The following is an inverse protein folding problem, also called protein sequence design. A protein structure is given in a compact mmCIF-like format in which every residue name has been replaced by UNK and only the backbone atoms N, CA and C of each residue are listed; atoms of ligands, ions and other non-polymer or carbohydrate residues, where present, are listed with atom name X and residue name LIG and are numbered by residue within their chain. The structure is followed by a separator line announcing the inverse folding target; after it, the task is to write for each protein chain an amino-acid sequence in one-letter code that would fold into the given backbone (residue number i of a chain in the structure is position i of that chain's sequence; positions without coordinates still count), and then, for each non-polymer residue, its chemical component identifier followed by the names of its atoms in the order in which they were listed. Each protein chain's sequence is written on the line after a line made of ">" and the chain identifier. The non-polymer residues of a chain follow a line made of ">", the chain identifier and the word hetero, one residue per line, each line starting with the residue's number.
data_IF_777230261026
#
_entry.id   IF_777230261026
#
_cell.length_a   1.000
_cell.length_b   1.000
_cell.length_c   1.000
_cell.angle_alpha   90.00
_cell.angle_beta   90.00
_cell.angle_gamma   90.00
#
_symmetry.space_group_name_H-M   'P 1'
#
loop_
_entity.id
_entity.type
_entity.pdbx_description
1 polymer ?
#
# COMPACT_ATOMS: atom_id res chain seq x y z
N UNK A 1 4.79 -0.30 -3.82
CA UNK A 1 6.17 -0.04 -4.68
C UNK A 1 6.70 1.09 -3.47
N UNK A 2 5.87 1.93 -3.32
CA UNK A 2 6.61 3.28 -1.91
C UNK A 2 6.48 2.75 -0.58
N UNK A 3 5.57 1.92 -0.60
CA UNK A 3 5.24 1.49 0.73
C UNK A 3 7.05 0.31 1.05
N UNK A 4 7.54 -0.27 0.03
CA UNK A 4 8.65 -0.89 0.26
C UNK A 4 10.08 -0.27 0.04
N UNK A 5 10.09 1.03 -0.64
CA UNK A 5 11.01 2.27 -0.33
C UNK A 5 10.83 2.92 1.26
N UNK A 6 9.59 3.24 1.53
CA UNK A 6 9.27 3.63 2.90
C UNK A 6 10.21 2.70 3.93
N UNK A 7 10.04 1.75 3.65
CA UNK A 7 10.63 0.12 4.34
C UNK A 7 12.13 0.53 4.35
N UNK A 8 12.34 0.37 3.07
CA UNK A 8 14.11 0.31 2.65
C UNK A 8 14.61 1.84 3.90
N UNK A 9 14.10 2.87 3.06
CA UNK A 9 15.14 4.38 3.48
C UNK A 9 14.93 4.56 5.57
N UNK A 10 13.86 3.50 5.73
CA UNK A 10 13.97 3.64 7.53
C UNK A 10 14.91 2.51 7.57
N UNK A 11 15.13 1.35 6.98
CA UNK A 11 16.25 0.29 7.25
C UNK A 11 17.65 1.17 7.07
N UNK A 12 17.80 2.23 6.25
CA UNK A 12 19.06 2.43 5.65
C UNK A 12 19.39 3.72 6.89
N UNK A 13 18.43 4.24 7.87
CA UNK A 13 18.48 5.66 8.28
C UNK A 13 18.87 5.05 9.54
N UNK A 14 19.86 5.89 10.22
CA UNK A 14 20.71 5.09 11.65
C UNK A 14 20.04 5.85 12.54
N UNK A 15 19.35 7.18 12.83
CA UNK A 15 19.26 8.35 13.56
C UNK A 15 17.03 8.06 13.24
N UNK A 16 16.87 8.11 14.83
CA UNK A 16 15.30 8.44 14.95
C UNK A 16 14.61 9.32 13.55
N UNK A 17 15.31 10.81 13.57
CA UNK A 17 14.65 11.99 12.25
C UNK A 17 14.90 11.47 10.77
N UNK A 18 15.70 10.29 10.32
CA UNK A 18 16.08 10.04 9.05
C UNK A 18 14.61 9.15 8.69
N UNK A 19 14.74 8.46 9.67
CA UNK A 19 13.85 7.12 9.82
C UNK A 19 12.31 7.46 9.63
N UNK A 20 12.31 8.70 10.89
CA UNK A 20 10.94 9.33 10.36
C UNK A 20 10.71 10.01 9.05
N UNK A 21 11.43 10.59 8.61
CA UNK A 21 11.00 11.47 7.11
C UNK A 21 11.26 10.83 6.15
N UNK A 22 12.52 9.48 6.11
CA UNK A 22 12.09 8.50 5.19
C UNK A 22 11.33 7.67 5.05
N UNK A 23 10.32 7.79 5.88
CA UNK A 23 8.94 6.69 6.18
C UNK A 23 7.73 7.71 5.61
N UNK A 24 7.61 8.77 6.36
CA UNK A 24 7.13 9.83 6.04
C UNK A 24 6.19 10.20 4.37
N UNK A 25 7.20 10.63 3.62
CA UNK A 25 7.82 11.05 2.70
C UNK A 25 6.65 10.07 1.31
N UNK A 26 7.34 8.91 1.33
CA UNK A 26 6.79 8.17 0.54
C UNK A 26 5.72 7.09 0.84
N UNK A 27 5.03 7.22 2.09
CA UNK A 27 3.64 6.57 2.65
C UNK A 27 2.70 7.86 2.22
N UNK A 28 3.16 8.94 2.28
CA UNK A 28 2.00 10.76 1.99
C UNK A 28 2.12 10.55 0.55
N UNK A 29 3.45 10.64 -0.19
CA UNK A 29 2.94 9.73 -2.08
C UNK A 29 2.24 9.41 -1.82
N UNK A 30 2.06 7.82 -1.21
CA UNK A 30 1.74 6.63 -1.88
C UNK A 30 -0.09 7.06 -1.54
N UNK A 31 -0.55 7.70 -0.34
CA UNK A 31 -1.81 8.13 -0.07
C UNK A 31 -2.72 9.02 -0.96
N UNK A 32 -1.67 10.05 -1.01
CA UNK A 32 -1.90 11.10 -1.52
C UNK A 32 -2.23 11.33 -3.16
N UNK A 33 -1.02 9.94 -3.71
CA UNK A 33 -1.77 9.67 -5.42
C UNK A 33 -2.95 9.00 -5.69
N UNK A 34 -3.69 8.56 -4.38
CA UNK A 34 -4.81 7.30 -4.18
C UNK A 34 -4.40 5.60 -4.86
N UNK A 35 -3.10 5.29 -4.27
CA UNK A 35 -2.57 4.36 -5.02
C UNK A 35 -3.31 3.58 -3.61
N UNK A 36 -3.31 2.17 -4.34
CA UNK A 36 -4.06 1.27 -3.65
C UNK A 36 -2.84 0.39 -2.69
N UNK A 37 -3.62 -0.36 -1.02
CA UNK A 37 -2.63 -1.56 -0.53
C UNK A 37 -3.32 -2.26 -0.03
N UNK A 38 -3.28 -3.09 -0.03
CA UNK A 38 -4.12 -4.52 0.37
C UNK A 38 -4.64 -4.51 1.39
N UNK A 39 -3.53 -4.08 2.27
CA UNK A 39 -4.14 -4.43 3.96
C UNK A 39 -4.40 -3.33 4.85
N UNK A 40 -4.51 -1.88 3.38
CA UNK A 40 -5.13 -0.82 4.31
C UNK A 40 -6.63 -1.15 4.10
N UNK A 41 -6.83 -2.03 2.86
CA UNK A 41 -8.00 -2.02 2.06
C UNK A 41 -9.00 -3.08 2.74
N UNK A 42 -8.22 -4.17 3.56
CA UNK A 42 -8.74 -5.18 4.50
C UNK A 42 -9.70 -4.38 5.77
N UNK A 43 -9.24 -2.66 5.91
CA UNK A 43 -9.45 -2.04 6.77
C UNK A 43 -10.76 -1.58 6.69
N UNK A 44 -10.34 -0.64 5.74
CA UNK A 44 -11.35 0.62 4.86
C UNK A 44 -12.68 -0.18 4.06
N UNK A 45 -12.39 -1.37 3.72
CA UNK A 45 -13.46 -1.93 2.61
C UNK A 45 -14.43 -2.27 4.12
N UNK A 46 -14.24 -3.12 4.68
CA UNK A 46 -15.24 -3.80 6.07
C UNK A 46 -15.26 -2.64 6.79
N UNK A 47 -14.52 -1.51 7.07
CA UNK A 47 -15.75 -0.38 8.05
C UNK A 47 -16.41 0.34 7.29
N UNK A 48 -16.15 0.35 6.11
CA UNK A 48 -17.48 1.16 4.92
C UNK A 48 -18.65 -0.06 5.01
N UNK A 49 -18.51 -1.08 4.85
CA UNK A 49 -19.79 -2.31 5.11
C UNK A 49 -19.88 -2.50 6.17
N UNK A 50 -19.74 -2.16 7.25
CA UNK A 50 -19.74 -2.13 8.94
C UNK A 50 -20.88 -0.90 9.22
N UNK A 51 -20.25 0.34 8.78
CA UNK A 51 -20.96 1.58 8.70
C UNK A 51 -22.09 1.74 7.62
N UNK A 52 -22.36 1.48 6.53
CA UNK A 52 -23.22 1.18 5.52
C UNK A 52 -24.60 1.19 6.05
N UNK A 53 -24.95 -0.02 7.23
CA UNK A 53 -26.56 0.24 7.39
C UNK A 53 -26.91 1.21 8.65
N UNK A 54 -25.66 2.15 9.27
CA UNK A 54 -26.04 3.13 9.93
C UNK A 54 -25.88 4.40 9.28
N UNK A 55 -25.69 4.69 7.99
CA UNK A 55 -25.79 5.99 7.34
C UNK A 55 -27.47 6.68 7.20
N UNK A 56 -27.83 7.78 7.49
CA UNK A 56 -28.87 8.56 7.04
C UNK A 56 -28.89 8.80 5.70
N UNK A 57 -29.90 8.88 5.53
CA UNK A 57 -30.49 9.08 3.55
C UNK A 57 -29.58 10.39 3.43
N UNK A 58 -29.78 11.58 4.18
CA UNK A 58 -28.93 12.45 3.83
C UNK A 58 -27.31 12.40 3.78
N UNK A 59 -26.71 11.72 4.58
CA UNK A 59 -24.96 10.89 4.62
C UNK A 59 -25.00 10.06 2.75
N UNK A 60 -25.49 9.74 2.83
CA UNK A 60 -25.70 8.49 1.64
C UNK A 60 -25.63 9.27 0.05
N UNK A 61 -26.33 10.76 0.23
CA UNK A 61 -26.20 11.65 -1.05
C UNK A 61 -24.68 11.57 -1.39
N UNK A 62 -24.95 10.92 -3.19
CA UNK A 62 -23.50 11.36 -3.74
C UNK A 62 -23.00 10.10 -3.87
N UNK A 63 -22.82 9.16 -3.10
CA UNK A 63 -22.38 7.97 -3.05
C UNK A 63 -22.72 6.72 -3.73
N UNK A 64 -21.61 6.03 -4.41
CA UNK A 64 -21.88 4.84 -5.08
C UNK A 64 -21.83 3.57 -4.18
N UNK A 65 -22.76 3.14 -3.20
CA UNK A 65 -22.84 2.06 -2.64
C UNK A 65 -22.99 0.78 -3.53
N UNK A 66 -23.04 0.49 -4.55
CA UNK A 66 -23.51 -0.83 -5.51
C UNK A 66 -22.24 -1.64 -5.56
N UNK A 67 -21.04 -0.87 -5.70
CA UNK A 67 -20.08 -1.63 -5.62
C UNK A 67 -19.59 -2.11 -4.55
N UNK A 68 -20.14 -1.62 -3.07
CA UNK A 68 -19.54 -2.24 -1.87
C UNK A 68 -20.50 -3.00 -1.53
N UNK A 69 -19.31 -4.46 -1.49
CA UNK A 69 -20.07 -5.65 -0.79
C UNK A 69 -18.81 -6.69 -0.66
N UNK A 70 -19.37 -8.07 0.23
CA UNK A 70 -17.74 -8.66 0.25
C UNK A 70 -17.57 -9.23 -0.99
N UNK A 71 -18.38 -9.26 -2.21
CA UNK A 71 -17.57 -10.27 -3.28
C UNK A 71 -16.52 -9.54 -3.88
N UNK A 72 -17.16 -7.94 -4.56
CA UNK A 72 -16.65 -6.96 -4.92
C UNK A 72 -14.95 -7.10 -4.31
N UNK A 73 -15.34 -6.88 -2.89
CA UNK A 73 -13.72 -6.48 -2.06
C UNK A 73 -12.49 -7.47 -2.51
N UNK A 74 -12.82 -8.52 -2.45
CA UNK A 74 -12.43 -9.54 -3.40
C UNK A 74 -11.91 -9.50 -4.96
N UNK A 75 -12.96 -9.77 -5.63
CA UNK A 75 -12.49 -9.60 -6.93
C UNK A 75 -12.03 -8.31 -7.56
N UNK A 76 -12.52 -7.09 -7.31
CA UNK A 76 -12.42 -5.77 -7.95
C UNK A 76 -11.29 -5.19 -7.15
N UNK A 77 -10.65 -5.61 -5.87
CA UNK A 77 -9.53 -4.72 -4.92
C UNK A 77 -8.72 -5.68 -4.50
N UNK A 78 -9.06 -6.72 -3.43
CA UNK A 78 -7.87 -7.77 -2.51
C UNK A 78 -7.18 -8.33 -3.84
N UNK A 79 -8.01 -9.46 -4.71
CA UNK A 79 -7.11 -9.76 -5.37
C UNK A 79 -6.23 -8.69 -6.49
N UNK A 80 -6.67 -8.12 -7.45
CA UNK A 80 -5.64 -6.84 -8.31
C UNK A 80 -4.84 -6.13 -7.05
N UNK A 81 -5.39 -5.47 -6.34
CA UNK A 81 -4.41 -4.80 -5.52
C UNK A 81 -3.40 -5.33 -4.57
N UNK A 82 -3.10 -6.83 -4.57
CA UNK A 82 -2.31 -7.95 -3.55
C UNK A 82 -1.31 -8.16 -4.83
N UNK A 83 -1.66 -8.44 -6.73
CA UNK A 83 -0.82 -8.92 -7.22
C UNK A 83 -0.08 -7.55 -7.30
N UNK A 84 -0.54 -6.61 -7.27
CA UNK A 84 -0.04 -5.11 -8.06
C UNK A 84 0.92 -4.74 -6.82
N UNK A 85 0.48 -5.18 -5.77
CA UNK A 85 1.81 -4.40 -4.02
C UNK A 85 3.11 -5.77 -4.45
N UNK A 86 2.93 -7.12 -5.01
CA UNK A 86 4.14 -8.06 -4.95
C UNK A 86 4.79 -7.84 -6.05
N UNK A 87 4.09 -7.16 -7.12
CA UNK A 87 4.54 -7.02 -8.61
C UNK A 87 5.52 -5.83 -8.39
N UNK A 88 4.88 -4.74 -7.24
CA UNK A 88 5.43 -3.74 -7.88
C UNK A 88 6.82 -3.27 -6.71
N UNK A 89 6.04 -4.12 -5.67
CA UNK A 89 7.41 -4.18 -4.44
C UNK A 89 8.85 -5.29 -5.38
N UNK A 90 8.51 -6.14 -6.15
CA UNK A 90 9.77 -7.06 -6.49
C UNK A 90 10.15 -6.21 -7.64
N UNK A 91 9.34 -5.84 -8.10
CA UNK A 91 10.07 -4.72 -9.65
C UNK A 91 10.68 -3.57 -9.16
N UNK A 92 10.51 -2.51 -8.32
CA UNK A 92 10.82 -1.62 -8.33
C UNK A 92 11.78 -1.08 -6.95
N UNK A 93 11.74 -2.51 -6.12
CA UNK A 93 12.60 -2.10 -5.13
C UNK A 93 13.50 -3.57 -4.98
N UNK A 94 13.18 -4.79 -5.00
CA UNK A 94 13.90 -5.85 -5.32
C UNK A 94 14.77 -5.87 -6.73
N UNK A 95 14.45 -5.90 -7.09
CA UNK A 95 15.11 -5.66 -8.20
C UNK A 95 15.78 -5.15 -8.91
N UNK A 96 15.31 -3.63 -8.37
CA UNK A 96 16.20 -2.73 -8.77
C UNK A 96 18.18 -2.80 -7.65
N UNK A 97 17.59 -2.88 -6.05
CA UNK A 97 18.50 -3.38 -4.96
C UNK A 97 19.39 -4.45 -5.48
N UNK A 98 18.67 -5.77 -6.18
CA UNK A 98 19.75 -7.01 -6.60
C UNK A 98 20.74 -6.17 -7.58
N UNK A 99 20.05 -5.06 -8.70
CA UNK A 99 20.93 -5.33 -9.90
C UNK A 99 22.70 -3.80 -9.16
N UNK A 100 21.79 -3.36 -7.90
CA UNK A 100 22.72 -2.31 -7.64
C UNK A 100 23.83 -3.16 -6.96
N UNK A 101 22.99 -4.27 -6.29
CA UNK A 101 24.52 -4.69 -5.06
C UNK A 101 24.66 -6.53 -5.21
N UNK A 102 24.50 -6.75 -6.91
CA UNK A 102 24.81 -8.00 -7.45
C UNK A 102 26.44 -8.60 -7.33
N UNK A 103 27.15 -7.25 -7.39
CA UNK A 103 28.37 -8.11 -6.93
C UNK A 103 28.95 -8.20 -5.73
N UNK A 104 28.55 -7.18 -5.07
CA UNK A 104 28.50 -7.15 -3.26
C UNK A 104 28.03 -8.70 -3.04
N UNK A 105 27.06 -9.06 -2.98
CA UNK A 105 26.51 -10.55 -2.94
C UNK A 105 26.92 -11.40 -3.60
N UNK A 106 27.73 -11.61 -4.67
CA UNK A 106 28.67 -12.50 -5.08
C UNK A 106 30.09 -12.56 -4.38
N UNK A 107 30.40 -11.86 -3.83
CA UNK A 107 31.35 -11.56 -3.52
C UNK A 107 31.77 -12.26 -1.85
N UNK A 108 29.88 -12.41 -1.01
CA UNK A 108 29.88 -12.79 -0.12
C UNK A 108 29.36 -14.69 -0.44
N UNK A 109 29.59 -15.16 -1.16
CA UNK A 109 29.75 -16.78 -1.82
C UNK A 109 30.85 -17.09 -1.43
#
# INVERSE_FOLDING_TARGET
>A
WLVNLAVLLGICADDLIGKFFGIWFPIMAFVSSGLEHSVANMMFIPAGLMTMPYLTDAQKVGMNLDPLNWVTMWTNNLIPVTLGNIVGGMVFVGLLYWIAFRKEIQALK
#
